data_IF_674348326609
#
_entry.id   IF_674348326609
#
_cell.length_a   1.000
_cell.length_b   1.000
_cell.length_c   1.000
_cell.angle_alpha   90.00
_cell.angle_beta   90.00
_cell.angle_gamma   90.00
#
_symmetry.space_group_name_H-M   'P 1'
#
loop_
_entity.id
_entity.type
_entity.pdbx_description
1 polymer ?
#
# COMPACT_ATOMS: atom_id res chain seq x y z
N UNK A 1 3.43 3.36 -21.23
CA UNK A 1 2.88 1.87 -20.74
C UNK A 1 1.33 2.10 -20.29
N UNK A 2 0.52 0.99 -20.15
CA UNK A 2 -0.86 1.32 -19.62
C UNK A 2 -0.51 1.79 -18.21
N UNK A 3 -0.64 3.17 -18.36
CA UNK A 3 -0.52 3.39 -16.72
C UNK A 3 -1.29 5.14 -16.10
N UNK A 4 -2.50 5.00 -14.88
CA UNK A 4 -2.97 5.70 -14.98
C UNK A 4 -2.56 6.98 -13.29
N UNK A 5 -2.44 8.03 -13.32
CA UNK A 5 -2.00 8.70 -12.19
C UNK A 5 -3.83 8.82 -11.42
N UNK A 6 -3.74 8.54 -10.70
CA UNK A 6 -4.73 8.44 -9.80
C UNK A 6 -5.57 9.11 -8.40
N UNK A 7 -4.23 9.41 -7.76
CA UNK A 7 -3.91 10.84 -6.79
C UNK A 7 -2.52 11.41 -6.49
N UNK A 8 -2.40 12.39 -6.26
CA UNK A 8 -1.04 12.86 -6.09
C UNK A 8 -1.32 13.33 -4.26
N UNK A 9 -0.38 13.38 -3.73
CA UNK A 9 -0.53 14.31 -2.28
C UNK A 9 0.76 15.67 -2.41
N UNK A 10 0.18 16.64 -2.51
CA UNK A 10 1.13 17.62 -2.53
C UNK A 10 0.77 18.98 -1.36
N UNK A 11 1.88 18.96 -0.44
CA UNK A 11 2.24 19.76 0.75
C UNK A 11 0.94 19.54 1.26
N UNK A 12 0.75 17.85 1.66
CA UNK A 12 -0.37 17.08 2.81
C UNK A 12 -1.80 17.27 2.32
N UNK A 13 -2.05 18.09 0.83
CA UNK A 13 -3.45 18.50 0.05
C UNK A 13 -3.72 16.77 -1.26
N UNK A 14 -4.75 16.07 -0.66
CA UNK A 14 -5.04 15.43 -1.50
C UNK A 14 -5.49 16.30 -2.88
N UNK A 15 -5.24 15.75 -4.18
CA UNK A 15 -5.67 16.08 -5.03
C UNK A 15 -5.90 14.57 -6.41
N UNK A 16 -7.08 14.78 -7.19
CA UNK A 16 -7.35 13.65 -8.16
C UNK A 16 -6.84 14.54 -9.41
N UNK A 17 -5.71 13.75 -10.07
CA UNK A 17 -5.32 14.66 -11.23
C UNK A 17 -6.17 14.31 -12.77
N UNK A 18 -5.79 15.51 -13.10
CA UNK A 18 -7.03 15.58 -14.33
C UNK A 18 -5.80 15.43 -15.43
N UNK A 19 -6.01 15.67 -16.61
CA UNK A 19 -4.99 16.44 -18.09
C UNK A 19 -4.52 17.36 -18.45
N UNK A 20 -4.74 17.98 -17.53
CA UNK A 20 -4.19 19.81 -17.43
C UNK A 20 -2.58 19.79 -16.14
N UNK A 21 -3.33 18.65 -14.92
CA UNK A 21 -2.11 19.02 -13.98
C UNK A 21 -0.45 18.39 -14.78
N UNK A 22 -0.07 19.43 -14.33
CA UNK A 22 1.79 18.61 -14.18
C UNK A 22 2.01 18.12 -12.57
N UNK A 23 3.27 17.13 -12.46
CA UNK A 23 3.78 16.79 -11.67
C UNK A 23 4.99 18.12 -11.49
N UNK A 24 4.72 18.12 -10.00
CA UNK A 24 6.03 18.74 -9.52
C UNK A 24 7.19 18.42 -8.57
N UNK A 25 8.51 18.43 -8.55
CA UNK A 25 9.03 17.54 -7.34
C UNK A 25 8.90 17.96 -6.31
N UNK A 26 8.82 16.90 -4.96
CA UNK A 26 7.99 16.73 -4.00
C UNK A 26 6.36 16.24 -4.12
N UNK A 27 5.94 16.15 -5.11
CA UNK A 27 4.83 15.68 -5.24
C UNK A 27 4.71 13.86 -4.77
N UNK A 28 4.07 13.51 -4.18
CA UNK A 28 3.83 11.96 -3.68
C UNK A 28 2.73 11.60 -4.87
N UNK A 29 3.28 10.55 -5.89
CA UNK A 29 2.41 10.29 -6.91
C UNK A 29 1.57 8.70 -6.71
N UNK A 30 0.40 8.68 -6.74
CA UNK A 30 -0.38 7.39 -6.72
C UNK A 30 -0.81 6.61 -8.11
N UNK A 31 -0.19 6.02 -8.50
CA UNK A 31 -0.81 5.18 -9.78
C UNK A 31 -1.32 3.78 -10.28
N UNK A 32 -2.13 3.63 -10.96
CA UNK A 32 -2.38 2.36 -11.30
C UNK A 32 -1.82 1.69 -12.67
N UNK A 33 -1.34 0.84 -12.82
CA UNK A 33 -0.42 0.29 -13.80
C UNK A 33 -1.11 -1.55 -14.00
N UNK A 34 -0.87 -1.51 -15.63
CA UNK A 34 -1.24 -3.21 -15.21
C UNK A 34 -0.21 -4.25 -15.03
N UNK A 35 -0.21 -5.12 -14.23
CA UNK A 35 0.61 -5.76 -13.47
C UNK A 35 2.34 -6.12 -14.50
N UNK A 36 1.87 -6.42 -15.64
CA UNK A 36 3.18 -6.38 -16.48
C UNK A 36 4.04 -5.73 -16.86
N UNK A 37 3.66 -4.21 -16.00
CA UNK A 37 4.54 -2.81 -16.62
C UNK A 37 4.87 -2.47 -15.26
N UNK A 38 4.80 -3.23 -14.15
CA UNK A 38 4.88 -2.68 -12.84
C UNK A 38 6.59 -2.07 -13.02
N UNK A 39 7.26 -2.62 -13.75
CA UNK A 39 8.92 -3.02 -13.64
C UNK A 39 9.20 -1.74 -14.38
N UNK A 40 8.25 -1.45 -15.65
CA UNK A 40 9.14 -0.86 -16.26
C UNK A 40 8.61 1.21 -15.96
N UNK A 41 7.48 1.12 -15.05
CA UNK A 41 6.71 2.03 -14.37
C UNK A 41 7.84 2.50 -13.05
N UNK A 42 8.36 1.30 -12.68
CA UNK A 42 9.67 1.65 -11.56
C UNK A 42 10.73 2.65 -12.15
N UNK A 43 11.42 1.98 -13.59
CA UNK A 43 12.26 2.62 -13.78
C UNK A 43 12.09 3.79 -14.53
N UNK A 44 11.15 4.29 -14.93
CA UNK A 44 10.15 5.48 -14.91
C UNK A 44 10.35 6.62 -13.71
N UNK A 45 10.75 6.15 -12.52
CA UNK A 45 10.62 7.29 -11.61
C UNK A 45 11.96 6.75 -11.36
N UNK A 46 13.03 6.53 -11.96
CA UNK A 46 14.48 6.47 -11.63
C UNK A 46 14.72 5.57 -10.64
N UNK A 47 14.20 4.81 -9.80
CA UNK A 47 14.35 3.89 -9.14
C UNK A 47 14.63 2.45 -9.91
N UNK A 48 15.15 1.42 -9.39
CA UNK A 48 15.31 0.30 -10.06
C UNK A 48 14.50 -0.85 -9.18
N UNK A 49 13.66 -1.58 -10.04
CA UNK A 49 13.29 -2.91 -9.30
C UNK A 49 13.94 -3.80 -8.60
N UNK A 50 13.90 -4.04 -7.14
CA UNK A 50 14.68 -4.61 -6.58
C UNK A 50 13.83 -5.99 -6.16
N UNK A 51 14.67 -6.97 -6.37
CA UNK A 51 14.41 -8.76 -5.82
C UNK A 51 14.81 -8.18 -4.29
N UNK A 52 13.66 -9.32 -3.88
CA UNK A 52 13.90 -8.72 -2.40
C UNK A 52 13.99 -10.60 -2.42
N UNK A 53 15.50 -10.81 -1.37
CA UNK A 53 16.20 -12.27 -0.85
C UNK A 53 16.05 -12.28 0.50
N UNK A 54 16.52 -11.08 1.24
CA UNK A 54 16.86 -11.04 2.66
C UNK A 54 16.44 -10.29 3.41
N UNK A 55 15.15 -10.37 4.31
CA UNK A 55 14.71 -9.79 4.97
C UNK A 55 15.08 -9.56 6.60
N UNK A 56 14.51 -8.50 7.41
CA UNK A 56 15.16 -8.20 8.50
C UNK A 56 14.10 -8.06 9.11
N UNK A 57 13.49 -8.64 10.11
CA UNK A 57 11.57 -8.27 11.10
C UNK A 57 12.25 -7.72 12.08
N UNK A 58 11.87 -5.98 12.82
CA UNK A 58 11.96 -6.03 13.97
C UNK A 58 10.50 -6.20 14.95
N UNK A 59 10.67 -7.28 15.61
CA UNK A 59 9.24 -7.98 16.59
C UNK A 59 8.71 -8.84 15.94
N UNK A 60 9.24 -10.24 16.62
CA UNK A 60 8.31 -11.59 17.14
C UNK A 60 6.86 -11.53 17.53
N UNK A 61 5.94 -10.69 17.52
CA UNK A 61 4.88 -10.90 17.78
C UNK A 61 4.15 -11.60 16.58
N UNK A 62 2.70 -11.70 16.93
CA UNK A 62 1.85 -12.40 16.12
C UNK A 62 2.18 -11.46 14.56
N UNK A 63 2.43 -11.13 14.39
CA UNK A 63 2.52 -10.49 12.91
C UNK A 63 3.75 -10.57 12.28
N UNK A 64 4.91 -10.42 13.47
CA UNK A 64 6.06 -10.89 11.94
C UNK A 64 6.29 -12.48 12.54
N UNK A 65 5.97 -12.96 12.84
CA UNK A 65 5.78 -14.62 13.32
C UNK A 65 5.31 -15.05 11.38
N UNK A 66 3.88 -14.36 11.11
CA UNK A 66 3.31 -14.61 10.67
C UNK A 66 3.47 -14.24 9.36
N UNK A 67 4.15 -13.37 9.20
CA UNK A 67 5.09 -12.63 7.78
C UNK A 67 5.98 -13.85 7.49
N UNK A 68 6.88 -13.92 8.82
CA UNK A 68 8.61 -15.00 8.25
C UNK A 68 7.58 -16.18 7.83
N UNK A 69 6.70 -16.80 8.36
CA UNK A 69 6.15 -18.17 8.25
C UNK A 69 5.32 -17.95 6.69
N UNK A 70 4.99 -17.13 6.25
CA UNK A 70 4.27 -17.10 4.86
C UNK A 70 5.34 -17.02 3.57
N UNK A 71 6.93 -16.09 4.12
CA UNK A 71 7.42 -15.98 3.40
C UNK A 71 8.65 -16.50 3.17
N UNK A 72 9.42 -17.38 4.32
CA UNK A 72 10.40 -18.07 4.54
C UNK A 72 10.88 -18.99 3.55
N UNK A 73 9.97 -19.52 2.37
CA UNK A 73 9.74 -20.64 1.41
C UNK A 73 10.37 -19.96 0.20
N UNK A 74 10.74 -18.17 0.30
CA UNK A 74 11.01 -17.57 -0.90
C UNK A 74 12.23 -16.70 -0.08
N UNK A 75 12.60 -16.86 0.44
CA UNK A 75 13.38 -15.69 0.63
C UNK A 75 14.36 -15.87 2.41
N UNK A 76 15.39 -14.97 2.58
CA UNK A 76 16.11 -15.59 3.53
C UNK A 76 15.36 -14.47 4.84
N UNK A 77 14.91 -14.84 6.05
CA UNK A 77 14.23 -14.05 6.49
C UNK A 77 14.96 -13.79 8.53
N UNK A 78 15.20 -12.98 9.00
CA UNK A 78 15.93 -13.04 10.45
C UNK A 78 14.90 -12.10 11.22
N UNK A 79 14.51 -12.17 11.95
CA UNK A 79 13.88 -12.11 12.94
C UNK A 79 14.40 -11.48 14.22
N UNK A 80 14.19 -9.91 14.80
CA UNK A 80 15.08 -9.36 16.18
C UNK A 80 13.74 -9.13 17.45
N UNK A 81 13.88 -10.15 18.20
CA UNK A 81 13.30 -10.24 19.39
C UNK A 81 13.92 -9.98 20.47
N UNK A 82 13.42 -8.64 21.46
CA UNK A 82 13.82 -8.28 22.82
C UNK A 82 13.60 -9.28 23.69
N UNK A 83 12.61 -9.84 23.74
CA UNK A 83 12.35 -10.67 24.90
C UNK A 83 13.11 -12.26 24.80
N UNK A 84 13.61 -12.88 25.61
CA UNK A 84 14.22 -13.73 25.30
C UNK A 84 13.96 -15.50 25.32
N UNK A 85 12.62 -15.60 26.57
CA UNK A 85 11.55 -16.50 26.15
C UNK A 85 11.30 -16.78 25.13
N UNK A 86 10.68 -15.28 24.58
CA UNK A 86 9.99 -15.64 23.17
C UNK A 86 10.32 -16.08 22.40
N UNK A 87 11.96 -15.34 22.37
CA UNK A 87 12.94 -15.74 20.98
C UNK A 87 13.00 -17.24 21.19
N UNK A 88 13.16 -17.73 22.08
CA UNK A 88 13.55 -18.98 22.38
C UNK A 88 11.88 -19.49 21.51
N UNK A 89 10.83 -19.44 22.10
CA UNK A 89 9.97 -20.32 21.62
C UNK A 89 9.29 -20.06 19.82
N UNK A 90 9.99 -18.57 19.33
CA UNK A 90 9.70 -18.83 18.16
C UNK A 90 10.89 -19.50 17.09
N UNK A 91 12.28 -19.66 18.23
CA UNK A 91 12.99 -20.22 16.94
C UNK A 91 12.72 -21.94 17.15
N UNK A 92 11.82 -22.69 17.93
CA UNK A 92 11.46 -23.41 17.79
C UNK A 92 9.87 -23.61 16.71
N UNK A 93 9.29 -22.66 16.62
CA UNK A 93 7.95 -22.53 15.20
C UNK A 93 8.86 -22.15 14.02
N UNK A 94 9.04 -21.95 13.82
CA UNK A 94 10.04 -21.31 12.51
C UNK A 94 11.59 -21.53 12.29
N UNK A 95 11.72 -22.46 11.97
CA UNK A 95 12.98 -23.91 11.85
C UNK A 95 13.45 -22.71 10.65
N UNK A 96 12.75 -22.21 9.93
CA UNK A 96 13.58 -21.94 8.38
C UNK A 96 13.73 -20.05 8.97
N UNK A 97 13.35 -19.90 9.37
CA UNK A 97 13.86 -18.16 10.26
C UNK A 97 15.43 -18.29 11.24
N UNK A 98 15.78 -16.90 10.94
CA UNK A 98 16.53 -17.01 12.01
C UNK A 98 16.44 -15.62 13.20
N UNK A 99 16.52 -16.21 14.20
CA UNK A 99 15.86 -15.34 15.23
C UNK A 99 17.08 -14.85 16.13
N UNK A 100 17.15 -13.75 16.26
CA UNK A 100 17.91 -12.79 17.30
C UNK A 100 17.42 -11.98 18.06
N UNK A 101 18.41 -12.32 19.52
CA UNK A 101 17.67 -12.04 20.62
C UNK A 101 18.47 -10.85 21.16
N UNK A 102 17.81 -9.17 21.18
CA UNK A 102 18.07 -7.84 21.54
C UNK A 102 17.44 -7.27 20.96
N UNK A 103 17.64 -5.66 21.31
CA UNK A 103 16.74 -4.76 20.97
C UNK A 103 16.87 -4.16 19.75
N UNK A 104 16.32 -3.85 18.67
CA UNK A 104 16.09 -3.73 17.35
C UNK A 104 16.10 -2.02 17.22
N UNK A 105 16.34 -0.78 18.52
CA UNK A 105 16.76 0.01 18.47
C UNK A 105 18.33 0.57 18.44
N UNK A 106 18.92 -1.02 19.28
CA UNK A 106 20.11 -0.58 19.76
C UNK A 106 20.67 -1.01 17.84
N UNK A 107 21.68 0.22 17.38
CA UNK A 107 21.94 0.75 16.12
C UNK A 107 23.38 -0.10 15.50
N UNK A 108 24.02 -0.52 17.00
CA UNK A 108 25.07 -1.08 16.36
C UNK A 108 25.06 -2.79 16.71
N UNK A 109 23.87 -3.10 17.38
CA UNK A 109 23.42 -4.45 16.89
C UNK A 109 22.89 -5.33 15.67
N UNK A 110 21.76 -4.27 15.23
CA UNK A 110 21.48 -4.20 13.65
C UNK A 110 22.51 -4.10 12.79
N UNK A 111 23.52 -3.47 12.79
CA UNK A 111 24.78 -3.73 12.05
C UNK A 111 25.33 -4.64 11.80
N UNK A 112 26.04 -5.24 13.28
CA UNK A 112 26.63 -6.70 13.29
C UNK A 112 25.56 -7.88 12.88
N UNK A 113 24.29 -7.87 12.85
CA UNK A 113 23.72 -8.65 12.42
C UNK A 113 23.28 -8.56 11.00
N UNK A 114 23.90 -7.22 10.31
CA UNK A 114 24.27 -7.60 8.73
C UNK A 114 22.47 -6.80 8.11
N UNK A 115 22.24 -5.77 9.19
CA UNK A 115 20.97 -4.93 8.86
C UNK A 115 21.11 -4.39 7.14
N UNK A 116 22.62 -3.97 7.07
CA UNK A 116 22.95 -3.18 5.71
C UNK A 116 22.91 -3.96 4.56
N UNK A 117 22.93 -4.95 4.81
CA UNK A 117 23.07 -6.28 3.65
C UNK A 117 21.58 -6.58 3.40
N UNK A 118 20.70 -5.91 4.13
CA UNK A 118 19.05 -6.97 3.61
C UNK A 118 18.54 -6.23 2.66
N UNK A 119 17.71 -6.35 1.88
CA UNK A 119 17.24 -5.57 0.69
C UNK A 119 15.89 -5.43 1.34
N UNK A 120 15.13 -5.58 2.24
CA UNK A 120 13.79 -5.24 3.22
C UNK A 120 14.21 -5.23 4.21
N UNK A 121 13.31 -4.01 5.32
CA UNK A 121 13.14 -4.65 6.45
C UNK A 121 11.96 -4.05 7.36
N UNK A 122 11.56 -4.65 8.21
CA UNK A 122 9.89 -4.46 8.55
C UNK A 122 9.60 -4.71 9.84
N UNK A 123 9.57 -3.69 10.57
CA UNK A 123 9.21 -3.25 11.86
C UNK A 123 7.44 -3.17 12.46
N UNK A 124 7.45 -4.09 13.20
CA UNK A 124 6.19 -4.66 13.50
C UNK A 124 5.98 -4.89 14.64
N UNK A 125 6.60 -4.44 15.68
CA UNK A 125 6.90 -4.26 17.06
C UNK A 125 5.08 -3.81 17.81
N UNK A 126 5.02 -3.66 18.82
CA UNK A 126 4.07 -3.41 19.96
C UNK A 126 4.07 -1.79 19.97
N UNK A 127 5.14 -0.97 19.60
CA UNK A 127 5.43 0.39 19.84
C UNK A 127 5.56 1.06 18.44
N UNK A 128 4.64 1.71 17.70
CA UNK A 128 4.92 2.82 17.16
C UNK A 128 5.99 3.38 17.19
N UNK A 129 6.38 4.30 17.59
CA UNK A 129 7.81 4.84 18.07
C UNK A 129 8.59 4.16 17.30
N UNK A 130 9.25 3.11 18.37
CA UNK A 130 10.19 1.97 17.88
C UNK A 130 10.27 1.71 16.35
N UNK A 131 9.04 1.46 15.75
CA UNK A 131 8.73 0.44 14.63
C UNK A 131 9.33 2.13 13.58
N UNK A 132 8.98 3.12 13.99
CA UNK A 132 9.16 4.19 13.19
C UNK A 132 10.72 4.74 13.16
N UNK A 133 11.34 5.06 14.30
CA UNK A 133 12.92 4.85 14.55
C UNK A 133 13.53 4.15 13.85
N UNK A 134 13.12 2.89 13.80
CA UNK A 134 14.20 1.76 13.80
C UNK A 134 14.31 1.44 11.94
N UNK A 135 12.83 1.83 11.49
CA UNK A 135 12.72 2.15 9.96
C UNK A 135 13.50 3.10 9.85
N UNK A 136 13.86 4.37 10.31
CA UNK A 136 14.31 5.87 9.59
C UNK A 136 16.02 5.12 9.63
N UNK A 137 16.73 4.82 11.07
CA UNK A 137 18.06 4.05 10.89
C UNK A 137 17.97 2.77 9.96
N UNK A 138 17.28 1.81 9.44
CA UNK A 138 17.42 1.27 8.61
C UNK A 138 17.11 2.25 7.19
N UNK A 139 16.97 2.90 6.83
CA UNK A 139 17.11 4.17 5.46
C UNK A 139 18.13 4.49 5.55
N UNK A 140 18.77 4.86 6.52
CA UNK A 140 20.05 5.85 6.76
C UNK A 140 21.36 4.40 6.21
N UNK A 141 20.99 3.55 6.66
CA UNK A 141 21.95 2.59 6.52
C UNK A 141 21.78 1.14 5.43
N UNK A 142 20.92 2.52 4.40
CA UNK A 142 20.24 2.47 3.03
C UNK A 142 19.41 0.74 2.48
N UNK A 143 18.91 0.35 3.77
CA UNK A 143 18.13 -0.62 3.00
C UNK A 143 17.12 -0.36 1.94
N UNK A 144 17.25 -1.01 0.97
CA UNK A 144 16.19 -0.67 -0.26
C UNK A 144 14.54 -0.24 0.05
N UNK A 145 13.96 -1.20 1.38
CA UNK A 145 12.90 -1.49 1.02
C UNK A 145 12.46 -1.47 2.63
N UNK A 146 11.49 -0.05 2.81
CA UNK A 146 11.17 -0.51 4.29
C UNK A 146 10.22 -0.05 4.63
N UNK A 147 9.23 -0.91 5.59
CA UNK A 147 7.84 -1.19 6.01
C UNK A 147 7.89 -1.17 7.27
N UNK A 148 6.77 0.04 7.78
CA UNK A 148 6.59 -0.13 9.26
C UNK A 148 4.82 -0.26 10.00
N UNK A 149 4.91 -0.72 10.92
CA UNK A 149 3.32 -0.93 10.97
C UNK A 149 3.04 -0.02 11.79
N UNK A 150 2.52 0.78 11.75
CA UNK A 150 1.91 2.31 12.89
C UNK A 150 0.56 2.60 12.78
N UNK A 151 -0.05 2.21 14.46
CA UNK A 151 -1.47 1.99 14.13
C UNK A 151 -2.07 3.57 14.79
N UNK A 152 -1.22 4.35 15.41
CA UNK A 152 -0.96 5.76 15.96
C UNK A 152 -1.76 6.79 14.42
N UNK A 153 -3.00 6.99 14.47
CA UNK A 153 -3.17 7.62 13.13
C UNK A 153 -2.61 9.03 12.56
N UNK A 154 -2.53 9.46 14.07
CA UNK A 154 -2.05 10.95 13.76
C UNK A 154 -0.62 11.21 13.34
N UNK A 155 0.25 9.79 13.13
CA UNK A 155 1.27 9.62 12.57
C UNK A 155 0.96 9.76 11.06
N UNK A 156 0.57 8.90 11.08
CA UNK A 156 0.53 8.56 9.28
C UNK A 156 0.88 9.05 8.32
N UNK A 157 -0.46 10.76 8.19
CA UNK A 157 0.40 11.80 7.35
C UNK A 157 1.48 12.27 7.37
N UNK A 158 2.56 12.39 8.49
CA UNK A 158 3.77 12.82 8.64
C UNK A 158 4.87 11.49 7.92
N UNK A 159 4.11 10.08 8.25
CA UNK A 159 4.97 9.58 7.67
C UNK A 159 5.82 9.07 6.30
N UNK A 160 5.32 10.16 4.61
CA UNK A 160 5.66 10.26 3.84
C UNK A 160 6.65 11.01 3.98
N UNK A 161 6.59 12.52 4.65
CA UNK A 161 7.28 13.16 4.83
C UNK A 161 9.12 13.00 4.97
N UNK A 162 8.89 11.83 6.27
CA UNK A 162 9.86 11.36 7.08
C UNK A 162 10.71 10.26 6.28
N UNK A 163 9.97 9.64 4.99
CA UNK A 163 10.55 8.76 3.70
C UNK A 163 10.09 7.47 3.95
N UNK A 164 9.24 7.18 4.74
CA UNK A 164 9.14 5.61 4.51
C UNK A 164 8.69 4.95 3.35
N UNK A 165 8.86 3.76 3.00
CA UNK A 165 8.74 3.40 1.50
C UNK A 165 7.33 2.96 1.62
N UNK A 166 6.51 2.13 2.84
CA UNK A 166 5.67 1.90 3.28
C UNK A 166 5.14 1.66 4.87
N UNK A 167 3.71 2.39 4.89
CA UNK A 167 2.86 2.12 6.31
C UNK A 167 2.11 1.18 5.91
N UNK A 168 1.69 0.69 7.19
CA UNK A 168 0.73 -0.51 7.68
C UNK A 168 0.02 0.05 8.66
N UNK A 169 -1.53 0.34 8.83
CA UNK A 169 -1.77 0.02 10.34
C UNK A 169 -2.99 -0.92 10.07
N UNK A 170 -3.01 -1.57 11.14
CA UNK A 170 -4.37 -2.46 11.83
C UNK A 170 -5.63 -1.93 11.77
N UNK A 171 -5.85 -0.99 12.50
CA UNK A 171 -6.95 -0.02 12.50
C UNK A 171 -7.39 0.31 11.27
N UNK A 172 -6.47 0.77 10.25
CA UNK A 172 -7.17 1.36 8.81
C UNK A 172 -7.37 -0.13 8.22
N UNK A 173 -6.49 -1.43 8.03
CA UNK A 173 -7.25 -2.42 7.53
C UNK A 173 -8.18 -2.80 8.37
N UNK A 174 -8.57 -2.80 9.23
CA UNK A 174 -10.05 -3.43 10.05
C UNK A 174 -11.24 -2.89 9.33
N UNK A 175 -10.88 -1.59 9.69
CA UNK A 175 -12.12 -0.87 9.00
C UNK A 175 -12.05 -0.77 7.87
N UNK A 176 -11.41 -1.02 6.77
CA UNK A 176 -11.23 -0.88 5.37
C UNK A 176 -12.36 -2.66 5.47
N UNK A 177 -11.71 -3.80 5.72
CA UNK A 177 -12.68 -4.94 6.39
C UNK A 177 -14.09 -4.66 6.87
N UNK A 178 -14.58 -4.20 7.33
CA UNK A 178 -15.40 -3.76 8.21
C UNK A 178 -16.41 -2.86 7.19
N UNK A 179 -16.01 -1.88 6.65
CA UNK A 179 -16.73 -1.17 5.56
C UNK A 179 -17.09 -2.34 4.43
N UNK A 180 -16.21 -2.91 4.33
CA UNK A 180 -16.35 -3.73 2.67
C UNK A 180 -17.74 -4.95 3.42
N UNK A 181 -17.81 -5.32 4.55
CA UNK A 181 -19.18 -5.99 4.76
C UNK A 181 -20.59 -5.80 5.17
N UNK A 182 -20.19 -3.94 5.32
CA UNK A 182 -21.21 -3.29 5.69
C UNK A 182 -22.20 -2.45 4.29
N UNK A 183 -21.16 -2.38 3.24
CA UNK A 183 -21.36 -1.53 2.04
C UNK A 183 -22.36 -2.54 0.73
N UNK A 184 -22.97 -2.33 0.36
CA UNK A 184 -24.06 -2.72 -0.13
C UNK A 184 -23.27 -3.82 -1.11
N UNK A 185 -24.68 -4.72 -1.99
CA UNK A 185 -23.90 -5.70 -3.25
C UNK A 185 -23.40 -5.10 -4.11
N UNK A 186 -23.32 -3.97 -4.43
CA UNK A 186 -22.62 -3.33 -5.84
C UNK A 186 -21.01 -2.96 -5.17
N UNK A 187 -20.60 -2.96 -3.93
CA UNK A 187 -19.52 -2.63 -3.66
C UNK A 187 -18.52 -4.03 -3.48
N UNK A 188 -17.44 -4.13 -4.07
CA UNK A 188 -16.60 -5.35 -4.41
C UNK A 188 -15.78 -5.23 -3.02
N UNK A 189 -15.07 -4.01 -3.15
CA UNK A 189 -13.67 -3.83 -2.01
C UNK A 189 -13.84 -2.14 -1.88
N UNK A 190 -13.41 -2.10 -0.91
CA UNK A 190 -13.27 -0.72 0.10
C UNK A 190 -11.84 -0.71 0.83
N UNK A 191 -10.97 0.37 0.32
CA UNK A 191 -9.63 1.20 1.00
C UNK A 191 -9.33 2.35 0.77
N UNK A 192 -8.33 2.65 2.16
CA UNK A 192 -7.83 3.74 1.65
C UNK A 192 -6.55 4.25 1.70
N UNK A 193 -5.88 5.36 1.04
CA UNK A 193 -4.64 5.34 1.11
C UNK A 193 -4.24 6.06 2.20
N UNK A 194 -3.12 5.78 3.26
CA UNK A 194 -2.89 6.26 4.34
C UNK A 194 -1.89 7.83 4.23
N UNK A 195 -2.52 8.56 4.79
CA UNK A 195 -2.03 10.56 4.94
C UNK A 195 -2.93 10.98 3.44
N UNK A 196 -4.24 10.25 3.32
CA UNK A 196 -4.46 11.11 2.19
C UNK A 196 -6.37 10.92 2.14
N UNK A 197 -6.59 11.86 2.01
CA UNK A 197 -8.27 12.52 2.00
C UNK A 197 -8.82 11.50 0.62
N UNK A 198 -8.52 9.86 0.06
CA UNK A 198 -9.11 9.46 -0.89
C UNK A 198 -9.49 8.22 -0.41
N UNK A 199 -10.40 7.75 -1.05
CA UNK A 199 -11.22 6.39 -1.16
C UNK A 199 -11.09 5.24 -2.19
N UNK A 200 -10.78 4.20 -2.28
CA UNK A 200 -10.60 3.41 -3.49
C UNK A 200 -11.94 2.56 -3.08
N UNK A 201 -12.60 2.55 -4.20
CA UNK A 201 -13.95 1.79 -4.33
C UNK A 201 -13.93 1.33 -5.06
N UNK A 202 -14.44 -0.44 -5.22
CA UNK A 202 -14.40 -1.09 -6.28
C UNK A 202 -16.27 -1.42 -6.19
N UNK A 203 -16.08 -0.93 -7.59
CA UNK A 203 -17.72 -1.23 -8.07
C UNK A 203 -18.29 -2.43 -9.11
N UNK A 204 -18.95 -3.27 -9.17
CA UNK A 204 -19.57 -3.71 -10.11
C UNK A 204 -20.50 -3.00 -10.79
N UNK A 205 -20.39 -2.81 -11.94
CA UNK A 205 -21.36 -1.92 -13.08
C UNK A 205 -22.51 -3.34 -13.18
N UNK A 206 -23.86 -2.29 -13.08
CA UNK A 206 -25.00 -2.85 -13.27
C UNK A 206 -25.44 -2.08 -14.59
N UNK A 207 -26.75 -1.77 -14.49
CA UNK A 207 -27.60 -1.50 -15.81
C UNK A 207 -27.58 0.44 -15.51
N UNK A 208 -26.75 0.78 -14.43
CA UNK A 208 -26.40 2.28 -14.68
C UNK A 208 -25.70 3.37 -15.74
N UNK A 209 -26.26 4.49 -15.48
CA UNK A 209 -25.42 5.44 -16.37
C UNK A 209 -24.20 4.99 -17.02
N UNK A 210 -23.12 4.59 -15.99
CA UNK A 210 -21.81 4.33 -16.33
C UNK A 210 -21.65 3.45 -17.79
N UNK A 211 -22.76 2.58 -17.79
CA UNK A 211 -22.70 1.69 -18.95
C UNK A 211 -23.08 2.18 -20.33
N UNK A 212 -24.19 2.76 -19.98
CA UNK A 212 -24.34 3.68 -21.23
C UNK A 212 -23.65 4.50 -22.60
N UNK A 213 -22.56 5.01 -21.90
CA UNK A 213 -22.21 5.96 -22.47
C UNK A 213 -20.24 5.77 -22.19
N UNK A 214 -19.81 6.79 -23.17
CA UNK A 214 -18.23 6.16 -22.74
C UNK A 214 -17.49 7.30 -21.44
N UNK A 215 -16.62 6.92 -20.77
CA UNK A 215 -16.42 7.56 -19.32
C UNK A 215 -16.55 9.13 -19.43
N UNK A 216 -15.88 9.71 -20.77
CA UNK A 216 -15.35 11.01 -20.76
C UNK A 216 -17.00 11.87 -20.96
N UNK A 217 -17.99 10.98 -21.10
CA UNK A 217 -19.33 11.58 -21.45
C UNK A 217 -20.51 11.15 -20.59
N UNK A 218 -20.43 10.38 -19.58
CA UNK A 218 -20.99 9.90 -18.30
C UNK A 218 -21.02 11.33 -17.51
N UNK A 219 -20.26 12.37 -17.58
CA UNK A 219 -20.71 13.16 -16.37
C UNK A 219 -19.75 13.05 -14.89
N UNK A 220 -18.50 12.39 -15.08
CA UNK A 220 -17.87 11.86 -13.29
C UNK A 220 -17.54 12.85 -13.00
N UNK A 221 -17.80 12.69 -11.59
CA UNK A 221 -17.05 14.14 -10.77
C UNK A 221 -16.04 14.10 -11.29
N UNK A 222 -15.52 15.76 -10.32
CA UNK A 222 -14.39 15.58 -10.35
C UNK A 222 -13.11 15.74 -9.78
N UNK A 223 -13.82 15.48 -8.43
CA UNK A 223 -12.96 14.82 -7.27
C UNK A 223 -12.69 13.19 -7.10
N UNK A 224 -13.07 12.65 -8.70
CA UNK A 224 -13.58 11.31 -8.85
C UNK A 224 -12.64 10.87 -10.03
N UNK A 225 -11.61 10.01 -9.50
CA UNK A 225 -11.44 9.25 -11.46
C UNK A 225 -11.38 7.15 -11.34
N UNK A 226 -11.52 6.81 -12.29
CA UNK A 226 -11.58 5.67 -12.47
C UNK A 226 -10.19 5.04 -12.80
N UNK A 227 -9.16 3.85 -11.83
CA UNK A 227 -7.86 3.54 -12.01
C UNK A 227 -7.72 2.80 -12.87
N UNK A 228 -9.31 1.67 -12.61
CA UNK A 228 -8.59 0.38 -13.42
C UNK A 228 -10.30 -0.10 -13.73
N UNK A 229 -10.68 -1.32 -14.64
CA UNK A 229 -11.62 -1.64 -15.65
C UNK A 229 -11.47 -3.34 -15.60
N UNK A 230 -12.02 -4.02 -15.18
CA UNK A 230 -11.92 -5.21 -14.47
C UNK A 230 -12.78 -5.78 -15.90
N UNK A 231 -12.83 -6.45 -16.95
CA UNK A 231 -13.56 -7.37 -17.96
C UNK A 231 -13.41 -8.44 -17.36
N UNK A 232 -14.59 -9.73 -16.92
CA UNK A 232 -13.64 -10.95 -16.70
C UNK A 232 -12.68 -10.96 -16.20
N UNK A 233 -11.11 -11.54 -16.21
CA UNK A 233 -10.50 -11.50 -15.54
C UNK A 233 -8.97 -10.60 -15.88
N UNK A 234 -9.20 -9.90 -16.96
CA UNK A 234 -8.67 -8.89 -17.83
C UNK A 234 -8.58 -7.33 -17.15
N UNK A 235 -7.66 -7.07 -16.42
CA UNK A 235 -7.46 -5.89 -15.97
C UNK A 235 -7.01 -4.59 -17.16
N UNK A 236 -7.73 -3.57 -17.53
CA UNK A 236 -7.36 -2.46 -17.88
C UNK A 236 -7.73 -1.02 -17.86
N UNK A 237 -6.52 0.00 -18.07
CA UNK A 237 -6.25 0.94 -17.63
C UNK A 237 -7.41 1.81 -18.07
N UNK A 238 -8.49 2.64 -18.09
CA UNK A 238 -9.72 2.85 -19.06
C UNK A 238 -9.04 4.09 -19.67
N UNK A 239 -9.70 4.48 -20.86
CA UNK A 239 -9.65 5.63 -21.61
C UNK A 239 -11.27 6.46 -21.47
N UNK A 240 -10.69 7.81 -21.97
CA UNK A 240 -12.03 8.64 -21.79
C UNK A 240 -13.11 8.02 -22.95
N UNK A 241 -12.37 7.11 -23.94
CA UNK A 241 -13.72 6.41 -24.94
C UNK A 241 -14.16 5.36 -24.72
N UNK A 242 -13.60 4.43 -23.26
CA UNK A 242 -13.90 3.25 -22.78
C UNK A 242 -15.19 3.13 -22.48
N UNK A 243 -16.00 1.92 -22.68
CA UNK A 243 -17.56 2.22 -22.44
C UNK A 243 -17.33 0.90 -21.47
N UNK A 244 -17.79 1.15 -20.18
CA UNK A 244 -17.84 0.10 -19.22
C UNK A 244 -19.07 -0.94 -19.48
N UNK A 245 -19.11 -2.26 -19.04
CA UNK A 245 -20.12 -3.23 -19.70
C UNK A 245 -20.45 -3.83 -18.58
N UNK A 246 -21.94 -4.00 -18.14
CA UNK A 246 -22.62 -4.64 -17.16
C UNK A 246 -21.80 -5.91 -16.87
N UNK A 247 -21.29 -6.09 -15.55
CA UNK A 247 -20.91 -7.10 -14.43
C UNK A 247 -18.95 -6.68 -14.83
N UNK A 248 -18.53 -5.29 -14.74
CA UNK A 248 -17.57 -4.83 -15.25
C UNK A 248 -17.39 -4.27 -13.57
N UNK A 249 -16.09 -5.02 -12.90
CA UNK A 249 -15.56 -4.43 -11.87
C UNK A 249 -14.42 -2.89 -11.88
N UNK A 250 -14.95 -1.93 -11.35
CA UNK A 250 -14.84 -0.88 -12.13
C UNK A 250 -13.92 0.04 -10.53
N UNK A 251 -12.28 0.11 -10.27
CA UNK A 251 -11.83 0.53 -9.48
C UNK A 251 -11.64 1.98 -9.14
N UNK A 252 -12.33 3.02 -8.53
CA UNK A 252 -12.91 4.10 -8.62
C UNK A 252 -12.08 5.30 -7.45
N UNK A 253 -11.09 5.77 -7.54
CA UNK A 253 -10.48 7.02 -6.82
C UNK A 253 -11.48 7.99 -6.63
N UNK A 254 -11.84 8.11 -4.91
CA UNK A 254 -12.93 9.29 -4.60
C UNK A 254 -12.63 9.77 -3.50
N UNK A 255 -12.21 11.26 -3.30
CA UNK A 255 -12.55 11.88 -2.06
C UNK A 255 -14.13 11.48 -1.47
N UNK A 256 -14.23 11.86 -0.06
CA UNK A 256 -15.41 11.36 0.11
C UNK A 256 -16.81 12.20 0.09
N UNK A 257 -16.32 13.12 -0.18
CA UNK A 257 -17.57 14.20 -0.87
C UNK A 257 -18.47 14.18 -1.97
N UNK A 258 -17.76 13.21 -2.95
CA UNK A 258 -18.05 12.84 -4.12
C UNK A 258 -18.45 11.47 -4.15
N UNK A 259 -18.41 10.51 -3.60
CA UNK A 259 -18.78 8.93 -3.18
C UNK A 259 -20.30 8.84 -3.82
N UNK A 260 -21.35 9.62 -3.08
CA UNK A 260 -22.22 9.43 -3.20
C UNK A 260 -22.48 10.26 -5.10
N UNK A 261 -22.10 10.85 -5.03
CA UNK A 261 -22.23 11.00 -6.88
C UNK A 261 -21.50 10.33 -7.88
N UNK A 262 -20.52 9.74 -7.44
CA UNK A 262 -20.28 7.91 -7.97
C UNK A 262 -21.10 7.12 -7.99
N UNK A 263 -21.98 6.77 -6.82
CA UNK A 263 -23.05 5.97 -6.96
C UNK A 263 -23.91 5.75 -7.58
N UNK A 264 -24.41 7.28 -7.61
CA UNK A 264 -25.44 7.70 -8.33
C UNK A 264 -25.57 6.93 -9.88
N UNK A 265 -24.27 6.80 -10.62
CA UNK A 265 -24.16 6.46 -11.91
C UNK A 265 -24.12 4.80 -12.07
N UNK A 266 -23.32 4.12 -10.84
CA UNK A 266 -23.47 2.75 -11.30
C UNK A 266 -24.77 2.25 -10.21
N UNK A 267 -25.87 3.11 -10.19
CA UNK A 267 -27.28 2.51 -10.06
C UNK A 267 -27.90 2.65 -11.24
#
# INVERSE_FOLDING_TARGET
>A
PPMRVVAINRNQRTLIPRGDHELIPGDHVFAVCDPGYISQFIELTGKQDIEINDMMILGGGLVGQFVAKNLSGEMNIKIVESNVGKSEEIANVLPNTLIIQGDGTDIDLMAVEGLQDMDAFVAVTGDDETNIISTLVARHLKVPRTIALVNTLEYLPITPTIGMDAVVSKQLLTVNAVNRFIQHQQIAAYATIPGMDVQIIEYIAGKGKICRKPIKDVGFPDDAIIGAVMHEDQMTVPKGDTLIQPGDRVVVFTRPGSIQAVERLFK
#
